data_IF_057785281217
#
_entry.id   IF_057785281217
#
_cell.length_a   1.000
_cell.length_b   1.000
_cell.length_c   1.000
_cell.angle_alpha   90.00
_cell.angle_beta   90.00
_cell.angle_gamma   90.00
#
_symmetry.space_group_name_H-M   'P 1'
#
loop_
_entity.id
_entity.type
_entity.pdbx_description
1 polymer ?
#
# COMPACT_ATOMS: atom_id res chain seq x y z
N UNK A 1 -24.69 16.72 -11.45
CA UNK A 1 -22.88 16.68 -11.31
C UNK A 1 -23.61 14.81 -11.00
N UNK A 2 -22.93 13.96 -11.80
CA UNK A 2 -23.16 12.30 -11.88
C UNK A 2 -22.37 11.87 -10.44
N UNK A 3 -23.06 11.44 -9.40
CA UNK A 3 -22.31 10.82 -8.57
C UNK A 3 -20.72 9.68 -8.97
N UNK A 4 -20.63 9.53 -10.32
CA UNK A 4 -19.47 9.09 -10.68
C UNK A 4 -18.41 9.96 -11.25
N UNK A 5 -19.10 11.19 -11.56
CA UNK A 5 -17.98 12.14 -11.76
C UNK A 5 -17.49 12.53 -10.60
N UNK A 6 -18.00 12.67 -9.06
CA UNK A 6 -17.74 13.26 -8.14
C UNK A 6 -17.26 12.25 -7.31
N UNK A 7 -16.81 10.84 -7.71
CA UNK A 7 -15.98 9.15 -7.37
C UNK A 7 -14.29 9.81 -8.00
N UNK A 8 -14.79 10.16 -9.70
CA UNK A 8 -13.85 10.36 -10.44
C UNK A 8 -12.57 11.64 -10.30
N UNK A 9 -13.12 12.97 -9.54
CA UNK A 9 -12.68 14.01 -9.36
C UNK A 9 -11.92 13.73 -7.62
N UNK A 10 -12.77 13.01 -6.80
CA UNK A 10 -12.47 12.78 -5.75
C UNK A 10 -10.91 12.08 -5.75
N UNK A 11 -10.92 10.96 -6.76
CA UNK A 11 -9.49 9.88 -6.95
C UNK A 11 -8.65 11.18 -7.86
N UNK A 12 -8.90 11.96 -8.66
CA UNK A 12 -7.92 12.52 -9.48
C UNK A 12 -7.45 13.35 -8.19
N UNK A 13 -8.05 14.13 -6.93
CA UNK A 13 -7.36 14.48 -6.48
C UNK A 13 -6.25 14.17 -5.17
N UNK A 14 -6.73 12.71 -4.93
CA UNK A 14 -6.66 11.84 -3.87
C UNK A 14 -4.85 11.41 -4.60
N UNK A 15 -4.56 10.83 -6.25
CA UNK A 15 -3.55 10.88 -7.03
C UNK A 15 -2.65 12.04 -6.88
N UNK A 16 -3.22 13.05 -7.33
CA UNK A 16 -2.50 14.67 -7.51
C UNK A 16 -2.34 15.50 -6.13
N UNK A 17 -3.26 15.28 -5.42
CA UNK A 17 -2.35 15.70 -3.73
C UNK A 17 -2.03 14.58 -2.59
N UNK A 18 -2.66 13.90 -2.72
CA UNK A 18 -2.25 12.74 -1.51
C UNK A 18 -0.92 11.87 -1.51
N UNK A 19 0.36 12.03 -2.06
CA UNK A 19 1.59 11.43 -2.37
C UNK A 19 2.42 12.66 -1.59
N UNK A 20 2.56 13.78 -1.87
CA UNK A 20 3.10 14.73 -1.62
C UNK A 20 2.56 14.62 0.69
N UNK A 21 1.50 15.21 0.39
CA UNK A 21 0.76 15.12 1.65
C UNK A 21 0.99 13.81 2.70
N UNK A 22 0.83 12.96 2.30
CA UNK A 22 1.20 10.96 2.97
C UNK A 22 2.52 11.14 3.57
N UNK A 23 3.49 11.46 2.34
CA UNK A 23 5.18 11.84 2.37
C UNK A 23 5.39 12.62 3.93
N UNK A 24 4.90 13.86 3.82
CA UNK A 24 5.18 14.78 4.77
C UNK A 24 4.35 14.70 6.21
N UNK A 25 3.59 13.58 6.14
CA UNK A 25 3.29 13.06 7.39
C UNK A 25 3.77 11.85 7.91
N UNK A 26 4.22 11.06 6.84
CA UNK A 26 5.00 9.68 7.60
C UNK A 26 6.40 9.85 7.74
N UNK A 27 6.80 11.00 6.97
CA UNK A 27 8.63 11.06 6.71
C UNK A 27 8.83 10.38 8.33
N UNK A 28 8.86 11.07 9.47
CA UNK A 28 9.42 10.69 10.75
C UNK A 28 9.26 9.55 11.27
N UNK A 29 8.29 8.44 10.78
CA UNK A 29 7.82 7.21 10.95
C UNK A 29 7.63 7.03 12.63
N UNK A 30 7.04 8.34 12.98
CA UNK A 30 6.84 8.53 14.58
C UNK A 30 5.50 7.41 15.09
N UNK A 31 4.30 7.23 14.07
CA UNK A 31 3.37 6.30 14.05
C UNK A 31 3.12 5.42 13.23
N UNK A 32 4.01 4.45 13.06
CA UNK A 32 4.09 3.85 11.73
C UNK A 32 2.76 2.92 10.87
N UNK A 33 1.94 2.36 12.28
CA UNK A 33 0.84 1.25 11.89
C UNK A 33 -0.08 2.28 11.24
N UNK A 34 -0.27 3.86 12.05
CA UNK A 34 -1.10 4.82 10.74
C UNK A 34 -0.76 5.12 9.66
N UNK A 35 0.46 5.57 9.69
CA UNK A 35 0.95 5.60 8.38
C UNK A 35 0.98 4.78 7.27
N UNK A 36 0.87 3.25 7.38
CA UNK A 36 0.62 2.15 7.09
C UNK A 36 -0.89 1.93 6.55
N UNK A 37 -1.91 2.51 7.68
CA UNK A 37 -3.55 2.66 7.22
C UNK A 37 -3.58 3.81 6.44
N UNK A 38 -2.80 4.78 6.67
CA UNK A 38 -3.15 5.90 5.55
C UNK A 38 -3.17 5.71 4.17
N UNK A 39 -2.05 5.51 3.69
CA UNK A 39 -1.93 5.46 2.46
C UNK A 39 -2.74 3.71 2.01
N UNK A 40 -2.50 2.81 3.09
CA UNK A 40 -3.40 1.91 2.03
C UNK A 40 -5.09 2.22 1.96
N UNK A 41 -5.45 3.03 2.87
CA UNK A 41 -7.17 3.97 2.59
C UNK A 41 -6.83 4.87 1.43
N UNK A 42 -5.90 5.28 1.14
CA UNK A 42 -6.01 6.08 0.09
C UNK A 42 -5.65 5.28 -1.18
N UNK A 43 -5.03 4.39 -1.18
CA UNK A 43 -5.08 3.45 -2.29
C UNK A 43 -6.30 2.70 -2.50
N UNK A 44 -6.59 2.41 -1.30
CA UNK A 44 -8.32 1.41 -1.60
C UNK A 44 -8.81 2.06 -1.88
N UNK A 45 -8.80 3.69 -1.65
CA UNK A 45 -10.28 4.04 -1.53
C UNK A 45 -10.05 4.70 -2.97
N UNK A 46 -8.95 5.13 -3.75
CA UNK A 46 -8.62 5.54 -5.06
C UNK A 46 -8.89 3.96 -6.14
N UNK A 47 -9.04 2.63 -5.73
CA UNK A 47 -9.21 1.62 -6.67
C UNK A 47 -10.97 1.15 -6.85
N UNK A 48 -11.66 1.63 -5.47
CA UNK A 48 -13.17 1.30 -5.13
C UNK A 48 -13.95 2.47 -5.61
N UNK A 49 -12.88 3.51 -6.09
CA UNK A 49 -13.66 4.82 -6.61
C UNK A 49 -13.52 4.13 -8.33
N UNK A 50 -13.11 3.70 -8.45
CA UNK A 50 -12.73 3.28 -9.70
C UNK A 50 -13.81 2.46 -10.13
N UNK A 51 -13.92 1.31 -9.23
CA UNK A 51 -14.62 0.15 -9.42
C UNK A 51 -15.94 0.55 -9.16
N UNK A 52 -16.35 1.63 -8.44
CA UNK A 52 -18.10 1.97 -8.10
C UNK A 52 -18.39 2.50 -9.36
N UNK A 53 -17.70 3.50 -9.36
CA UNK A 53 -17.62 4.72 -10.92
C UNK A 53 -18.45 3.54 -12.09
N UNK A 54 -16.97 2.80 -12.22
CA UNK A 54 -17.88 1.77 -13.69
C UNK A 54 -18.84 1.25 -13.46
N UNK A 55 -19.13 0.53 -12.26
CA UNK A 55 -20.10 -0.26 -11.86
C UNK A 55 -21.87 1.07 -12.09
N UNK A 56 -21.72 2.24 -11.26
CA UNK A 56 -22.80 3.10 -11.83
C UNK A 56 -23.03 3.28 -13.20
N UNK A 57 -21.65 4.02 -14.22
CA UNK A 57 -21.59 4.04 -15.83
C UNK A 57 -22.91 2.88 -16.09
N UNK A 58 -22.44 1.47 -15.78
CA UNK A 58 -22.90 0.41 -16.62
C UNK A 58 -24.21 0.00 -16.41
N UNK A 59 -24.48 0.57 -15.28
CA UNK A 59 -25.81 0.51 -14.17
C UNK A 59 -26.72 1.50 -15.26
N UNK A 60 -26.59 2.90 -15.23
CA UNK A 60 -26.88 4.09 -15.66
C UNK A 60 -27.13 3.77 -17.29
N UNK A 61 -26.21 3.09 -18.03
CA UNK A 61 -26.74 2.81 -19.54
C UNK A 61 -27.89 1.30 -19.34
N UNK A 62 -27.30 0.72 -18.80
CA UNK A 62 -28.81 -0.31 -18.77
C UNK A 62 -30.31 0.46 -18.51
N UNK A 63 -30.19 0.42 -17.20
CA UNK A 63 -31.48 1.36 -16.59
C UNK A 63 -32.07 2.83 -17.69
N UNK A 64 -31.02 3.31 -18.49
CA UNK A 64 -31.83 4.26 -19.22
C UNK A 64 -31.40 4.36 -20.78
N UNK A 65 -31.28 3.13 -21.22
CA UNK A 65 -30.18 3.06 -22.79
C UNK A 65 -31.47 3.06 -23.92
N UNK A 66 -32.84 3.68 -23.25
CA UNK A 66 -33.57 4.01 -24.70
C UNK A 66 -33.80 5.46 -24.67
N UNK A 67 -33.76 6.44 -23.56
CA UNK A 67 -34.25 7.95 -23.37
C UNK A 67 -33.77 8.76 -22.77
N UNK A 68 -32.51 8.47 -22.78
CA UNK A 68 -31.67 10.15 -21.66
C UNK A 68 -30.59 10.15 -22.09
N UNK A 69 -29.77 11.05 -22.25
CA UNK A 69 -28.69 11.65 -22.49
C UNK A 69 -28.24 12.45 -21.01
N UNK A 70 -28.25 11.69 -19.90
CA UNK A 70 -27.78 12.37 -18.66
C UNK A 70 -26.44 12.47 -17.69
N UNK A 71 -25.68 11.48 -18.29
CA UNK A 71 -24.46 10.87 -17.70
C UNK A 71 -23.37 11.90 -17.70
N UNK A 72 -23.50 11.24 -19.37
CA UNK A 72 -22.11 11.45 -20.30
C UNK A 72 -22.33 13.28 -20.32
N UNK A 73 -23.37 13.71 -21.20
CA UNK A 73 -23.88 15.15 -21.51
C UNK A 73 -23.53 15.58 -19.58
N UNK A 74 -23.61 15.18 -18.41
CA UNK A 74 -23.13 16.17 -17.63
C UNK A 74 -21.73 16.32 -17.60
N UNK A 75 -21.30 15.26 -17.55
CA UNK A 75 -19.79 15.34 -17.49
C UNK A 75 -19.00 16.00 -18.52
N UNK A 76 -19.25 16.17 -19.94
CA UNK A 76 -19.11 16.72 -20.92
C UNK A 76 -19.45 18.24 -21.35
N UNK A 77 -20.43 18.21 -20.39
CA UNK A 77 -20.87 19.96 -20.29
C UNK A 77 -20.24 20.33 -19.06
N UNK A 78 -20.22 19.56 -17.77
CA UNK A 78 -19.00 20.56 -17.12
C UNK A 78 -18.17 20.56 -17.45
N UNK A 79 -17.03 19.41 -18.27
CA UNK A 79 -15.71 19.33 -18.79
C UNK A 79 -15.94 20.45 -20.06
N UNK A 80 -16.72 20.82 -20.74
CA UNK A 80 -16.81 21.21 -22.04
C UNK A 80 -17.46 23.02 -21.54
N UNK A 81 -18.31 23.41 -20.75
CA UNK A 81 -18.75 24.63 -20.37
C UNK A 81 -16.78 25.01 -19.59
N UNK A 82 -16.04 24.25 -18.76
CA UNK A 82 -14.74 24.58 -18.01
C UNK A 82 -14.12 24.57 -19.20
N UNK A 83 -14.18 24.02 -20.47
CA UNK A 83 -12.90 23.97 -21.63
C UNK A 83 -13.25 24.79 -22.79
N UNK A 84 -14.27 25.63 -22.81
CA UNK A 84 -14.60 25.95 -24.55
C UNK A 84 -15.82 27.13 -24.42
N UNK A 85 -16.78 27.30 -23.41
CA UNK A 85 -17.98 27.99 -23.70
C UNK A 85 -18.97 27.80 -24.92
N UNK A 86 -18.64 26.80 -25.43
CA UNK A 86 -19.93 26.37 -26.41
C UNK A 86 -20.08 24.95 -26.64
N UNK A 87 -21.79 24.67 -26.70
CA UNK A 87 -22.08 23.51 -26.40
C UNK A 87 -22.39 22.96 -28.04
N UNK A 88 -21.51 22.17 -28.30
CA UNK A 88 -21.79 20.66 -29.76
C UNK A 88 -21.84 19.64 -29.78
N UNK A 89 -23.29 19.34 -29.18
CA UNK A 89 -23.27 18.09 -28.62
C UNK A 89 -22.46 17.18 -29.35
N UNK A 90 -21.71 16.31 -28.47
CA UNK A 90 -20.93 15.08 -29.11
C UNK A 90 -21.80 14.24 -29.57
N UNK A 91 -21.44 13.52 -30.53
CA UNK A 91 -22.18 12.66 -30.93
C UNK A 91 -22.28 10.94 -30.30
N UNK A 92 -23.98 10.93 -30.03
CA UNK A 92 -23.83 9.38 -28.33
C UNK A 92 -22.70 8.48 -29.01
N UNK A 93 -22.30 8.37 -30.22
CA UNK A 93 -21.27 6.85 -30.38
C UNK A 93 -20.17 6.93 -29.54
N UNK A 94 -19.41 8.83 -29.51
CA UNK A 94 -18.42 9.08 -28.76
C UNK A 94 -18.48 9.03 -27.22
N UNK A 95 -19.57 9.16 -26.28
CA UNK A 95 -20.02 8.97 -25.29
C UNK A 95 -20.14 7.33 -25.09
N UNK A 96 -20.58 6.84 -25.75
CA UNK A 96 -20.84 5.72 -25.84
C UNK A 96 -19.39 4.34 -25.29
N UNK A 97 -18.56 5.02 -26.37
CA UNK A 97 -17.06 4.81 -26.51
C UNK A 97 -16.59 5.08 -25.39
N UNK A 98 -16.52 6.08 -24.91
CA UNK A 98 -15.76 6.61 -24.03
C UNK A 98 -16.32 5.96 -22.49
N UNK A 99 -17.57 5.85 -22.12
CA UNK A 99 -18.00 4.70 -21.13
C UNK A 99 -17.07 3.27 -21.49
N UNK A 100 -17.62 2.55 -22.56
CA UNK A 100 -17.19 1.35 -22.63
C UNK A 100 -15.74 1.76 -22.16
N UNK A 101 -14.90 2.54 -22.76
CA UNK A 101 -13.33 2.46 -22.77
C UNK A 101 -12.60 2.51 -20.90
N UNK A 102 -13.53 3.42 -20.33
CA UNK A 102 -13.33 3.45 -18.63
C UNK A 102 -13.92 2.32 -18.02
N UNK A 103 -15.06 1.27 -18.47
CA UNK A 103 -15.31 0.00 -18.20
C UNK A 103 -14.02 -0.79 -18.12
N UNK A 104 -13.99 -0.88 -20.05
CA UNK A 104 -12.74 -1.72 -20.05
C UNK A 104 -11.70 -1.53 -19.40
N UNK A 105 -11.01 -0.07 -19.12
CA UNK A 105 -9.99 0.11 -18.83
C UNK A 105 -9.93 -0.07 -16.95
N UNK A 106 -10.88 -0.15 -16.71
CA UNK A 106 -10.82 -1.05 -14.85
C UNK A 106 -11.14 -2.34 -14.80
N UNK A 107 -11.88 -2.78 -16.11
CA UNK A 107 -11.55 -4.27 -15.59
C UNK A 107 -10.26 -4.89 -15.99
N UNK A 108 -9.34 -4.56 -16.88
CA UNK A 108 -7.97 -4.62 -17.32
C UNK A 108 -7.35 -4.33 -16.44
N UNK A 109 -7.00 -3.19 -15.48
CA UNK A 109 -6.47 -2.78 -14.46
C UNK A 109 -7.00 -4.27 -13.28
N UNK A 110 -8.06 -4.38 -12.99
CA UNK A 110 -8.36 -5.55 -12.11
C UNK A 110 -8.07 -6.82 -12.09
N UNK A 111 -8.25 -7.47 -13.68
CA UNK A 111 -7.31 -8.79 -13.81
C UNK A 111 -6.18 -8.62 -13.90
N UNK A 112 -5.65 -6.88 -14.21
CA UNK A 112 -4.12 -7.24 -14.19
C UNK A 112 -3.17 -7.38 -12.39
N UNK A 113 -4.54 -7.17 -11.68
CA UNK A 113 -3.63 -7.05 -10.10
C UNK A 113 -4.29 -8.49 -9.72
N UNK A 114 -5.01 -8.76 -10.00
CA UNK A 114 -5.37 -9.81 -9.39
C UNK A 114 -4.55 -11.27 -10.03
N UNK A 115 -4.01 -11.00 -11.24
CA UNK A 115 -3.21 -11.83 -11.76
C UNK A 115 -1.52 -11.73 -11.31
N UNK A 116 -1.46 -10.15 -11.33
CA UNK A 116 0.12 -9.68 -10.18
C UNK A 116 0.18 -10.19 -8.99
N UNK A 117 -0.87 -10.64 -7.76
CA UNK A 117 -0.87 -10.94 -6.49
C UNK A 117 -1.14 -12.36 -6.71
N UNK A 118 -2.02 -12.63 -7.59
CA UNK A 118 -1.14 -14.37 -7.67
C UNK A 118 -0.14 -14.86 -8.00
N UNK A 119 0.43 -14.14 -8.97
CA UNK A 119 1.79 -14.37 -9.61
C UNK A 119 2.82 -13.87 -8.21
N UNK A 120 2.68 -13.27 -7.62
CA UNK A 120 3.83 -13.04 -5.99
C UNK A 120 3.11 -14.01 -5.42
N UNK A 121 1.91 -14.13 -5.16
CA UNK A 121 1.64 -15.18 -3.58
C UNK A 121 2.59 -16.36 -4.25
N UNK A 122 2.28 -17.15 -5.62
CA UNK A 122 2.76 -18.41 -6.14
C UNK A 122 4.03 -18.54 -5.94
N UNK A 123 4.82 -17.28 -6.14
CA UNK A 123 6.35 -17.12 -5.96
C UNK A 123 6.90 -17.37 -4.72
N UNK A 124 6.61 -16.55 -3.96
CA UNK A 124 6.57 -16.40 -2.68
C UNK A 124 6.63 -17.68 -1.82
N UNK A 125 5.15 -18.31 -2.36
CA UNK A 125 5.21 -19.87 -1.80
C UNK A 125 5.75 -21.01 -2.02
N UNK A 126 6.11 -21.32 -3.70
CA UNK A 126 7.45 -21.41 -4.27
C UNK A 126 8.53 -21.52 -3.93
N UNK A 127 9.05 -19.56 -3.19
CA UNK A 127 10.28 -19.82 -2.45
C UNK A 127 10.29 -20.61 -0.54
N UNK A 128 9.02 -20.53 -0.70
CA UNK A 128 9.24 -21.06 1.33
C UNK A 128 8.70 -22.48 1.29
N UNK A 129 8.28 -23.18 0.03
CA UNK A 129 8.50 -24.35 0.39
C UNK A 129 9.70 -24.97 -0.48
N UNK A 130 11.01 -24.30 -0.96
CA UNK A 130 12.26 -24.51 -1.38
C UNK A 130 12.96 -24.54 0.11
N UNK A 131 12.88 -23.89 0.49
CA UNK A 131 13.50 -23.39 1.86
C UNK A 131 13.51 -24.41 2.67
N UNK A 132 12.15 -24.98 3.12
CA UNK A 132 11.63 -26.28 3.96
C UNK A 132 12.35 -28.10 3.50
N UNK A 133 12.44 -27.23 2.00
CA UNK A 133 13.37 -28.95 1.63
C UNK A 133 14.70 -28.79 1.95
N UNK A 134 15.67 -27.14 1.75
CA UNK A 134 16.89 -27.24 2.05
C UNK A 134 17.33 -26.55 3.08
N UNK A 135 16.50 -25.70 4.15
CA UNK A 135 17.26 -25.60 5.27
C UNK A 135 16.92 -26.49 6.64
N UNK A 136 17.50 -26.49 7.63
CA UNK A 136 17.67 -27.03 8.73
C UNK A 136 16.57 -26.20 9.88
N UNK A 137 15.27 -27.33 10.16
CA UNK A 137 14.78 -26.50 11.05
C UNK A 137 15.41 -26.15 12.39
N UNK A 138 15.28 -24.59 13.18
CA UNK A 138 15.56 -24.42 14.34
C UNK A 138 14.52 -23.88 15.50
N UNK A 139 14.42 -24.23 17.05
CA UNK A 139 13.66 -23.56 17.50
C UNK A 139 12.21 -24.03 17.42
N UNK A 140 11.86 -24.02 16.48
CA UNK A 140 10.35 -24.28 15.67
C UNK A 140 10.27 -24.64 14.29
N UNK A 141 8.91 -25.28 14.07
CA UNK A 141 8.86 -25.42 12.44
C UNK A 141 8.85 -24.71 11.46
N UNK A 142 8.83 -23.24 11.80
CA UNK A 142 8.69 -22.59 11.10
C UNK A 142 10.02 -21.43 10.60
N UNK A 143 10.73 -21.75 11.68
CA UNK A 143 11.84 -21.01 11.17
C UNK A 143 13.05 -22.16 10.72
N UNK A 144 13.94 -21.90 9.65
CA UNK A 144 14.80 -22.50 9.14
C UNK A 144 15.94 -21.64 9.13
N UNK A 145 17.47 -22.44 9.04
CA UNK A 145 18.95 -21.94 8.24
C UNK A 145 19.25 -22.44 7.43
N UNK A 146 19.47 -21.79 6.58
CA UNK A 146 19.81 -21.99 4.83
C UNK A 146 21.23 -21.30 4.99
N UNK A 147 22.17 -22.71 4.49
CA UNK A 147 23.63 -22.24 4.49
C UNK A 147 23.51 -21.28 2.95
N UNK A 148 24.78 -19.66 3.58
CA UNK A 148 24.97 -18.88 2.76
C UNK A 148 25.66 -18.30 3.78
N UNK A 149 26.94 -17.00 2.77
CA UNK A 149 28.10 -16.26 3.48
C UNK A 149 27.10 -15.13 3.54
N UNK A 150 26.46 -15.06 3.21
CA UNK A 150 25.57 -13.24 2.93
C UNK A 150 24.93 -13.44 4.63
N UNK A 151 24.79 -12.48 5.26
CA UNK A 151 24.47 -12.24 6.69
C UNK A 151 22.73 -11.98 6.44
N UNK A 152 21.36 -12.77 6.70
CA UNK A 152 20.44 -12.50 6.11
C UNK A 152 19.47 -13.11 7.16
N UNK A 153 18.72 -12.23 7.84
CA UNK A 153 17.16 -13.28 8.25
C UNK A 153 15.96 -12.42 7.67
N UNK A 154 15.20 -12.91 7.61
CA UNK A 154 14.22 -12.78 6.68
C UNK A 154 12.65 -13.72 6.46
N UNK A 155 11.50 -13.01 6.46
CA UNK A 155 10.62 -13.99 6.64
C UNK A 155 9.79 -14.17 5.03
N UNK A 156 9.43 -15.16 4.67
CA UNK A 156 8.44 -15.69 3.61
C UNK A 156 7.40 -15.84 3.86
N UNK A 157 6.32 -15.47 2.80
CA UNK A 157 4.57 -15.91 2.42
C UNK A 157 4.42 -17.22 2.06
N UNK A 158 3.92 -17.89 2.93
CA UNK A 158 3.47 -19.45 2.71
C UNK A 158 2.39 -19.82 3.34
N UNK A 159 2.15 -21.47 3.44
CA UNK A 159 1.08 -21.95 4.27
C UNK A 159 1.94 -23.37 5.07
N UNK A 160 2.69 -22.75 6.12
CA UNK A 160 2.66 -21.76 6.82
C UNK A 160 3.69 -20.77 6.71
N UNK A 161 3.42 -19.48 6.94
CA UNK A 161 4.69 -18.47 6.85
C UNK A 161 5.97 -19.19 7.13
N UNK A 162 7.51 -18.44 6.74
CA UNK A 162 8.39 -19.39 6.75
C UNK A 162 9.48 -17.94 7.07
N UNK A 163 9.99 -18.67 8.46
CA UNK A 163 11.02 -17.40 9.01
C UNK A 163 12.75 -18.11 8.31
N UNK A 164 13.40 -17.10 7.75
CA UNK A 164 14.76 -18.05 6.86
C UNK A 164 16.05 -17.00 8.06
N UNK A 165 17.24 -17.77 7.92
CA UNK A 165 18.06 -17.02 8.84
C UNK A 165 19.27 -17.70 7.57
N UNK A 166 20.67 -17.32 7.56
CA UNK A 166 21.66 -17.90 7.44
C UNK A 166 22.46 -18.01 7.87
N UNK A 167 23.46 -19.30 7.60
CA UNK A 167 24.56 -19.68 9.16
C UNK A 167 25.45 -18.22 8.81
N UNK A 168 25.67 -17.56 8.16
CA UNK A 168 26.43 -16.04 8.31
C UNK A 168 25.45 -15.15 9.46
N UNK A 169 23.95 -15.26 9.10
CA UNK A 169 23.31 -14.46 10.33
C UNK A 169 23.43 -15.14 11.80
N UNK A 170 23.18 -16.70 11.64
CA UNK A 170 23.70 -17.02 12.91
C UNK A 170 24.92 -16.81 13.87
N UNK A 171 25.98 -17.05 13.17
CA UNK A 171 27.13 -16.57 13.37
C UNK A 171 27.86 -15.44 13.65
N UNK A 172 26.85 -14.40 13.20
CA UNK A 172 27.43 -13.10 13.37
C UNK A 172 26.47 -12.25 14.38
N UNK A 173 25.25 -12.99 15.36
CA UNK A 173 24.04 -12.73 16.22
C UNK A 173 24.64 -13.37 17.50
N UNK A 174 24.95 -12.34 18.65
CA UNK A 174 24.95 -12.98 20.14
C UNK A 174 23.33 -13.41 20.65
N UNK A 175 23.07 -14.00 21.29
CA UNK A 175 21.85 -15.12 21.94
C UNK A 175 20.62 -13.76 22.05
N UNK A 176 21.15 -12.88 22.53
CA UNK A 176 19.76 -11.70 22.95
C UNK A 176 19.41 -10.58 21.44
N UNK A 177 20.41 -10.37 20.35
CA UNK A 177 20.49 -10.15 19.08
C UNK A 177 19.77 -11.05 17.80
N UNK A 178 19.87 -12.13 18.51
CA UNK A 178 19.44 -13.47 17.76
C UNK A 178 17.41 -13.48 18.02
N UNK A 179 17.69 -13.24 19.71
CA UNK A 179 16.06 -13.25 19.80
C UNK A 179 15.38 -11.96 19.25
N UNK A 180 15.69 -10.90 19.28
CA UNK A 180 15.37 -9.36 18.96
C UNK A 180 14.79 -9.29 17.67
N UNK A 181 16.24 -10.32 16.78
CA UNK A 181 15.98 -10.41 15.18
C UNK A 181 14.76 -11.04 14.91
N UNK A 182 15.10 -12.40 15.35
CA UNK A 182 13.65 -13.33 15.62
C UNK A 182 12.45 -12.92 15.69
N UNK A 183 12.07 -11.64 17.15
CA UNK A 183 11.20 -11.02 17.27
C UNK A 183 10.44 -10.05 16.34
N UNK A 184 11.55 -9.30 15.17
CA UNK A 184 11.29 -8.75 14.03
C UNK A 184 10.56 -9.53 13.31
N UNK A 185 11.32 -10.28 13.08
CA UNK A 185 10.68 -11.61 11.89
C UNK A 185 8.78 -12.16 11.79
N UNK A 186 9.17 -12.42 13.29
CA UNK A 186 7.75 -12.72 13.87
C UNK A 186 6.73 -11.85 14.03
N UNK A 187 7.16 -10.32 13.98
CA UNK A 187 5.96 -9.35 14.07
C UNK A 187 5.62 -8.98 12.19
N UNK A 188 6.66 -9.80 10.96
CA UNK A 188 5.78 -9.34 10.33
C UNK A 188 5.01 -10.01 9.84
N UNK A 189 5.37 -11.73 10.40
CA UNK A 189 4.27 -12.89 10.42
C UNK A 189 3.03 -12.87 11.03
N UNK A 190 3.01 -12.16 12.21
CA UNK A 190 1.48 -11.77 13.00
C UNK A 190 1.24 -10.51 12.39
N UNK A 191 1.54 -9.40 12.28
CA UNK A 191 1.07 -8.68 11.42
C UNK A 191 0.85 -8.29 9.81
N UNK A 192 0.87 -9.96 9.37
CA UNK A 192 0.38 -10.24 7.85
C UNK A 192 1.43 -9.35 7.03
N UNK A 193 2.41 -8.64 7.14
CA UNK A 193 3.07 -7.57 7.33
C UNK A 193 3.55 -7.91 5.18
N UNK A 194 3.38 -9.58 4.79
CA UNK A 194 4.32 -10.11 3.62
C UNK A 194 2.88 -10.27 2.65
N UNK A 195 1.95 -9.97 3.05
CA UNK A 195 0.47 -9.95 2.38
C UNK A 195 0.29 -8.47 2.05
N UNK A 196 0.75 -7.61 3.05
CA UNK A 196 0.45 -6.13 2.31
C UNK A 196 1.73 -5.98 1.35
N UNK A 197 2.42 -6.00 1.98
CA UNK A 197 3.98 -5.97 0.87
C UNK A 197 3.23 -6.37 -0.67
N UNK A 198 2.87 -8.12 -0.52
CA UNK A 198 1.95 -8.22 -1.85
C UNK A 198 1.63 -7.34 -2.72
N UNK A 199 -0.09 -7.06 -2.41
CA UNK A 199 -0.64 -6.13 -2.75
C UNK A 199 -0.28 -4.98 -2.98
N UNK A 200 0.46 -4.08 -1.86
CA UNK A 200 0.98 -2.71 -2.56
C UNK A 200 1.78 -2.83 -3.83
N UNK A 201 3.06 -3.60 -3.87
CA UNK A 201 3.97 -4.49 -4.81
C UNK A 201 3.32 -4.61 -6.23
N UNK A 202 2.16 -5.64 -6.15
CA UNK A 202 0.93 -5.69 -7.59
C UNK A 202 0.43 -4.26 -8.01
N UNK A 203 0.09 -3.68 -6.83
CA UNK A 203 -0.83 -2.31 -7.60
C UNK A 203 0.70 -1.15 -8.22
N UNK A 204 1.23 -1.18 -7.36
CA UNK A 204 2.42 -0.28 -8.20
C UNK A 204 3.27 -1.06 -9.46
N UNK A 205 3.11 -2.11 -9.28
CA UNK A 205 3.78 -3.38 -10.76
C UNK A 205 2.47 -2.97 -12.12
N UNK A 206 1.22 -2.83 -11.29
CA UNK A 206 -0.23 -2.45 -12.18
C UNK A 206 0.00 -1.18 -12.64
N UNK A 207 0.23 -0.07 -11.81
CA UNK A 207 -0.14 1.30 -12.00
C UNK A 207 1.27 2.36 -11.91
N UNK A 208 2.53 1.65 -12.85
CA UNK A 208 3.53 2.15 -12.26
C UNK A 208 3.53 3.79 -12.31
N UNK A 209 2.71 4.22 -13.04
CA UNK A 209 3.03 5.61 -13.62
C UNK A 209 2.35 6.34 -11.90
N UNK A 210 1.36 6.20 -11.69
CA UNK A 210 0.95 6.69 -10.69
C UNK A 210 2.06 6.85 -9.27
N UNK A 211 1.86 8.07 -8.97
CA UNK A 211 2.75 8.18 -7.90
C UNK A 211 2.47 7.62 -6.65
N UNK A 212 1.24 7.81 -6.48
CA UNK A 212 0.57 7.25 -5.29
C UNK A 212 0.56 5.70 -5.18
N UNK A 213 0.72 5.25 -6.08
CA UNK A 213 0.80 3.43 -5.90
C UNK A 213 2.03 3.26 -6.15
N UNK A 214 3.28 3.77 -6.41
CA UNK A 214 4.60 3.89 -6.79
C UNK A 214 5.19 4.05 -5.26
N UNK A 215 4.90 4.85 -4.34
CA UNK A 215 4.84 5.76 -3.55
C UNK A 215 5.02 4.80 -2.47
N UNK A 216 3.67 4.82 -2.90
CA UNK A 216 3.03 4.35 -1.23
C UNK A 216 3.49 2.63 -1.50
N UNK A 217 4.05 1.84 -2.37
CA UNK A 217 4.42 0.48 -1.90
C UNK A 217 5.36 0.63 -1.34
N UNK A 218 6.94 1.56 -1.83
CA UNK A 218 8.09 1.93 -0.92
C UNK A 218 8.16 2.84 0.41
N UNK A 219 6.82 3.50 0.79
CA UNK A 219 6.74 3.95 1.91
C UNK A 219 6.10 2.64 2.92
N UNK A 220 4.88 2.05 2.39
CA UNK A 220 3.96 1.28 3.12
C UNK A 220 5.34 -0.05 3.61
N UNK A 221 6.20 -0.29 2.89
CA UNK A 221 7.72 -1.30 3.19
C UNK A 221 7.99 -0.90 3.96
N UNK A 222 8.69 0.36 3.60
CA UNK A 222 9.42 1.32 4.77
C UNK A 222 8.81 1.57 5.94
N UNK A 223 7.29 1.56 6.42
CA UNK A 223 6.35 1.71 7.86
C UNK A 223 6.37 0.39 8.17
N UNK A 224 6.37 -0.62 7.27
CA UNK A 224 5.99 -1.90 8.22
C UNK A 224 7.68 -2.76 8.69
N UNK A 225 8.75 -2.20 8.39
CA UNK A 225 9.70 -2.78 9.54
C UNK A 225 10.03 -1.69 10.22
N UNK A 226 9.11 -0.62 10.24
CA UNK A 226 9.56 0.54 11.81
C UNK A 226 8.42 -0.47 12.64
N UNK A 227 7.50 -0.97 12.04
CA UNK A 227 6.70 -1.25 13.14
C UNK A 227 6.86 -2.68 13.60
N UNK A 228 7.85 -3.89 12.88
CA UNK A 228 8.48 -4.99 12.90
C UNK A 228 9.65 -4.19 14.53
N UNK A 229 10.04 -3.16 13.86
CA UNK A 229 11.27 -2.65 14.80
C UNK A 229 10.73 -2.33 15.78
N UNK A 230 9.60 -1.82 16.12
CA UNK A 230 9.00 -0.98 17.85
C UNK A 230 8.22 -2.60 18.16
N UNK A 231 7.60 -3.52 17.79
CA UNK A 231 7.43 -5.09 18.15
C UNK A 231 8.24 -5.40 18.91
N UNK A 232 9.77 -5.54 18.43
CA UNK A 232 10.58 -6.03 19.07
C UNK A 232 11.39 -5.41 19.75
N UNK A 233 11.18 -4.29 19.43
CA UNK A 233 12.26 -3.16 20.79
C UNK A 233 11.17 -3.29 21.65
N UNK A 234 9.85 -3.61 22.02
CA UNK A 234 8.41 -3.90 23.05
C UNK A 234 9.29 -4.91 24.31
N UNK A 235 9.76 -5.96 23.33
CA UNK A 235 10.54 -7.09 24.07
C UNK A 235 11.61 -7.46 24.82
N UNK A 236 12.50 -6.43 23.78
CA UNK A 236 14.29 -6.37 23.51
C UNK A 236 14.76 -5.82 24.38
N UNK A 237 14.35 -3.95 24.04
CA UNK A 237 15.06 -3.08 23.81
C UNK A 237 14.98 -2.68 22.62
N UNK A 238 15.37 -0.88 22.36
CA UNK A 238 15.77 -0.40 21.19
C UNK A 238 17.09 -0.83 21.01
N UNK A 239 18.36 -1.17 21.90
CA UNK A 239 19.81 -0.88 21.79
C UNK A 239 19.93 -2.50 21.01
N UNK A 240 19.12 -3.94 21.68
CA UNK A 240 19.43 -4.87 21.41
C UNK A 240 19.29 -4.86 19.45
N UNK A 241 18.04 -4.60 19.70
CA UNK A 241 17.43 -4.36 17.78
C UNK A 241 18.09 -3.52 17.16
N UNK A 242 19.05 -2.73 17.24
CA UNK A 242 19.64 -1.64 16.92
C UNK A 242 20.84 -2.39 16.34
N UNK A 243 21.52 -3.55 17.56
CA UNK A 243 22.65 -4.15 17.54
C UNK A 243 22.42 -5.07 16.48
N UNK A 244 21.80 -5.86 16.25
CA UNK A 244 21.24 -6.96 15.65
C UNK A 244 20.98 -6.70 14.21
N UNK A 245 20.34 -5.43 13.81
CA UNK A 245 19.91 -4.79 12.35
C UNK A 245 21.64 -4.48 11.80
N UNK A 246 22.15 -3.88 12.61
CA UNK A 246 23.87 -3.53 12.21
C UNK A 246 24.94 -4.43 12.18
N UNK A 247 24.34 -5.85 12.76
CA UNK A 247 25.09 -6.88 12.98
C UNK A 247 24.56 -7.88 11.84
N UNK A 248 23.47 -7.64 11.32
CA UNK A 248 23.26 -8.09 9.79
C UNK A 248 23.53 -7.31 8.62
N UNK A 249 23.47 -6.00 9.09
CA UNK A 249 23.64 -4.99 7.72
C UNK A 249 25.74 -4.96 7.55
N UNK A 250 25.95 -4.97 8.34
CA UNK A 250 27.55 -4.78 8.67
C UNK A 250 28.48 -5.91 7.60
N UNK A 251 28.05 -6.27 6.67
CA UNK A 251 28.52 -6.94 5.70
C UNK A 251 28.03 -6.69 4.05
N UNK A 252 27.71 -5.32 4.30
CA UNK A 252 27.04 -4.75 2.53
C UNK A 252 28.11 -3.92 2.25
N UNK A 253 29.01 -4.36 1.01
CA UNK A 253 30.00 -3.52 0.54
C UNK A 253 29.86 -1.52 0.39
N UNK A 254 30.50 -0.84 1.09
CA UNK A 254 29.97 0.51 0.33
C UNK A 254 29.69 1.25 -0.62
N UNK A 255 29.74 0.45 -1.56
CA UNK A 255 29.30 0.50 -2.84
C UNK A 255 27.89 -0.12 -3.68
N UNK A 256 27.28 -0.29 -2.40
CA UNK A 256 25.95 -0.86 -2.91
C UNK A 256 25.15 0.08 -2.02
N UNK A 257 25.13 1.46 -1.97
CA UNK A 257 24.26 2.64 -1.86
C UNK A 257 22.99 2.56 -2.85
N UNK A 258 21.51 1.69 -2.29
CA UNK A 258 20.73 1.38 -2.61
C UNK A 258 19.43 1.68 -2.12
N UNK A 259 17.90 1.91 -2.61
CA UNK A 259 16.95 2.15 -1.60
C UNK A 259 16.83 1.49 -0.45
N UNK A 260 17.63 -0.25 -0.01
CA UNK A 260 18.09 -0.76 0.85
C UNK A 260 18.57 -0.24 1.94
N UNK A 261 19.89 0.34 1.87
CA UNK A 261 20.55 1.28 2.76
C UNK A 261 19.63 2.32 3.43
N UNK A 262 18.75 3.04 2.63
CA UNK A 262 18.15 4.66 3.17
C UNK A 262 16.77 3.87 3.77
N UNK A 263 16.55 2.75 3.71
CA UNK A 263 15.63 2.24 4.62
C UNK A 263 16.53 1.47 6.32
N UNK A 264 17.72 1.06 5.82
CA UNK A 264 18.10 0.71 6.82
C UNK A 264 18.85 2.15 7.63
N UNK A 265 19.36 3.00 7.38
CA UNK A 265 19.60 4.37 7.55
C UNK A 265 18.04 4.76 8.59
N UNK A 266 17.26 4.95 7.99
CA UNK A 266 16.28 5.31 8.75
C UNK A 266 15.89 4.89 9.79
N UNK A 267 16.22 3.52 9.93
CA UNK A 267 15.24 2.54 11.45
C UNK A 267 16.59 2.62 12.33
N UNK A 268 18.14 3.05 12.30
CA UNK A 268 18.89 3.16 12.92
C UNK A 268 18.74 4.67 13.42
N UNK A 269 18.42 5.70 12.69
CA UNK A 269 18.30 7.09 13.27
C UNK A 269 17.29 6.84 14.18
N UNK A 270 15.55 6.09 13.71
CA UNK A 270 14.81 6.28 14.28
C UNK A 270 15.28 5.52 16.03
N UNK A 271 15.39 4.28 15.57
CA UNK A 271 16.27 3.51 17.23
C UNK A 271 17.05 4.46 17.84
N UNK A 272 17.94 5.01 17.49
CA UNK A 272 18.33 5.95 18.06
C UNK A 272 17.86 6.65 19.23
N UNK A 273 17.14 7.39 18.31
CA UNK A 273 16.34 8.80 19.10
C UNK A 273 15.52 8.48 20.29
N UNK A 274 15.42 9.24 21.39
CA UNK A 274 14.21 8.69 22.50
C UNK A 274 13.15 8.81 21.85
N UNK A 275 12.33 7.77 22.70
CA UNK A 275 10.68 7.84 22.86
C UNK A 275 9.74 9.37 22.63
N UNK A 276 9.54 9.88 21.69
CA UNK A 276 8.87 10.87 21.71
C UNK A 276 7.83 10.61 23.41
N UNK A 277 7.41 11.61 24.18
CA UNK A 277 5.88 11.16 25.00
C UNK A 277 4.71 12.20 24.50
N UNK A 278 5.21 12.72 23.06
CA UNK A 278 3.99 13.55 23.06
C UNK A 278 3.61 13.26 21.81
N UNK A 279 2.62 12.32 21.90
CA UNK A 279 1.96 11.87 19.95
C UNK A 279 0.44 11.85 19.79
N UNK A 280 0.28 12.68 20.96
CA UNK A 280 -1.44 12.51 20.49
C UNK A 280 -2.11 13.09 20.07
N UNK A 281 -1.81 14.30 19.72
CA UNK A 281 -2.16 15.16 18.80
C UNK A 281 -1.59 15.08 17.58
N UNK A 282 -0.49 14.33 16.92
CA UNK A 282 -0.28 14.12 15.72
C UNK A 282 -0.98 12.34 15.76
N UNK A 283 -1.49 11.90 16.13
CA UNK A 283 -1.83 10.17 15.89
C UNK A 283 -3.67 10.90 15.67
N UNK A 284 -3.80 12.00 16.75
CA UNK A 284 -5.31 12.49 16.10
C UNK A 284 -5.27 13.20 14.70
N UNK A 285 -4.39 13.87 14.16
CA UNK A 285 -4.70 14.74 12.77
C UNK A 285 -4.24 13.71 12.05
N UNK A 286 -3.31 12.37 11.98
CA UNK A 286 -3.55 11.19 11.45
C UNK A 286 -4.56 10.24 11.27
N UNK A 287 -5.01 10.15 12.42
CA UNK A 287 -6.15 9.21 12.57
C UNK A 287 -7.68 10.18 11.94
N UNK A 288 -7.92 11.62 12.29
CA UNK A 288 -8.48 12.57 11.64
C UNK A 288 -8.57 12.35 9.73
N UNK A 289 -7.45 13.00 9.72
CA UNK A 289 -6.84 12.79 7.55
C UNK A 289 -7.29 11.01 7.41
N UNK A 290 -6.70 9.95 7.85
CA UNK A 290 -7.43 9.12 7.45
C UNK A 290 -8.77 8.51 7.20
N UNK A 291 -9.65 9.30 8.63
CA UNK A 291 -10.99 9.20 8.26
C UNK A 291 -11.81 10.17 7.16
N UNK A 292 -10.90 11.37 7.23
CA UNK A 292 -11.63 12.33 5.75
C UNK A 292 -11.22 11.09 4.48
N UNK A 293 -9.92 10.79 4.41
CA UNK A 293 -10.01 10.28 2.87
C UNK A 293 -10.79 9.13 2.93
N UNK A 294 -11.10 7.94 4.06
CA UNK A 294 -12.02 7.12 3.70
C UNK A 294 -13.62 7.20 3.76
N UNK A 295 -14.10 8.42 4.85
CA UNK A 295 -15.56 8.32 4.62
C UNK A 295 -15.86 10.20 3.62
N UNK A 296 -14.59 10.33 2.74
CA UNK A 296 -15.58 11.18 1.67
C UNK A 296 -16.01 10.86 0.58
N UNK A 297 -15.98 9.21 0.20
CA UNK A 297 -16.64 9.10 -1.06
C UNK A 297 -17.93 8.26 -0.05
N UNK A 298 -18.23 7.77 0.59
CA UNK A 298 -19.58 7.84 1.53
C UNK A 298 -20.26 8.76 1.74
N UNK A 299 -19.45 10.20 2.00
CA UNK A 299 -20.50 10.99 1.93
C UNK A 299 -20.70 11.56 0.72
N UNK A 300 -20.06 11.70 -0.21
CA UNK A 300 -20.06 11.86 -1.74
C UNK A 300 -21.65 10.91 -2.09
N UNK A 301 -21.60 9.77 -1.54
CA UNK A 301 -22.63 8.72 -1.63
C UNK A 301 -23.77 9.00 -1.05
N UNK A 302 -23.92 9.53 -0.01
CA UNK A 302 -25.31 9.86 0.76
C UNK A 302 -25.71 11.15 0.37
N UNK A 303 -24.87 12.29 0.06
CA UNK A 303 -25.50 13.23 -0.67
C UNK A 303 -26.21 13.31 -2.11
N UNK A 304 -25.49 12.33 -2.74
CA UNK A 304 -26.05 11.94 -3.92
C UNK A 304 -27.70 11.30 -3.95
N UNK A 305 -27.31 10.29 -2.60
CA UNK A 305 -28.62 9.61 -2.54
C UNK A 305 -30.01 10.19 -2.03
N UNK A 306 -29.42 11.48 -1.29
CA UNK A 306 -30.72 12.71 -0.27
C UNK A 306 -30.64 13.46 -1.48
N UNK A 307 -30.84 13.17 -2.96
CA UNK A 307 -31.06 14.61 -3.98
C UNK A 307 -30.62 15.70 -3.48
N UNK A 308 -29.84 16.17 -2.25
CA UNK A 308 -28.81 17.30 -1.89
C UNK A 308 -28.31 17.71 -3.69
N UNK A 309 -27.69 16.90 -3.92
CA UNK A 309 -26.89 17.46 -5.16
C UNK A 309 -27.60 17.26 -6.83
N UNK A 310 -28.80 16.79 -6.64
CA UNK A 310 -30.09 17.12 -7.80
C UNK A 310 -30.18 18.28 -8.17
N UNK A 311 -29.43 19.52 -8.59
CA UNK A 311 -29.61 20.40 -9.03
C UNK A 311 -30.80 20.09 -9.95
N UNK A 312 -31.56 20.46 -9.92
CA UNK A 312 -32.99 21.42 -10.41
C UNK A 312 -32.72 21.80 -11.97
#
# INVERSE_FOLDING_TARGET
VSLAACLLLYSAAILLGGPPVLRALTRAGRVPRLGVAMWLIAIVSVLATWLVSAVLIVVDEVAHGSQRHTFIDSCIEFVCRLLAGQSGGAPRAVLLLSAGAVVGAVLVVSVRLVCAVTRLRTLAHGHAHGIRLVGRPILDHRTFVVNADVRAAYCVAGKPSTIVMTSAAVAALDGDEMKAVLAHEWAHVRGRHLEVTIFVRAVASVLPRLALMRDGALEVTRLLEMCADDAAARRFGRHTVLRGLLALAGAAPATALGAADVAVVSRVERLTLPPVNRLRGREAALAGAAGLIALAPLAGLTLAASGVLVCS
#
